data_IF_153212832378
#
_entry.id   IF_153212832378
#
_cell.length_a   1.000
_cell.length_b   1.000
_cell.length_c   1.000
_cell.angle_alpha   90.00
_cell.angle_beta   90.00
_cell.angle_gamma   90.00
#
_symmetry.space_group_name_H-M   'P 1'
#
loop_
_entity.id
_entity.type
_entity.pdbx_description
1 polymer ?
#
# COMPACT_ATOMS: atom_id res chain seq x y z
N UNK A 1 -19.27 27.84 -35.22
CA UNK A 1 -18.44 28.55 -33.71
C UNK A 1 -17.74 26.58 -33.43
N UNK A 2 -17.03 26.19 -33.87
CA UNK A 2 -16.23 25.13 -33.34
C UNK A 2 -14.68 25.23 -33.86
N UNK A 3 -13.75 26.56 -34.48
CA UNK A 3 -12.60 26.47 -34.48
C UNK A 3 -12.27 27.29 -33.23
N UNK A 4 -13.14 28.01 -32.52
CA UNK A 4 -12.39 29.59 -31.49
C UNK A 4 -11.75 27.81 -30.07
N UNK A 5 -12.68 26.71 -30.54
CA UNK A 5 -12.42 25.90 -28.22
C UNK A 5 -11.00 25.47 -28.43
N UNK A 6 -10.47 25.08 -30.36
CA UNK A 6 -9.13 24.59 -30.29
C UNK A 6 -7.99 25.34 -29.32
N UNK A 7 -8.42 26.71 -30.19
CA UNK A 7 -6.99 27.63 -29.36
C UNK A 7 -6.72 28.34 -27.88
N UNK A 8 -7.81 27.44 -26.88
CA UNK A 8 -7.57 27.38 -25.67
C UNK A 8 -6.76 25.91 -25.14
N UNK A 9 -6.37 24.90 -25.53
CA UNK A 9 -5.71 24.12 -25.83
C UNK A 9 -4.59 23.80 -25.54
N UNK A 10 -4.01 24.43 -26.32
CA UNK A 10 -2.75 24.21 -27.31
C UNK A 10 -2.11 25.51 -26.21
N UNK A 11 -2.32 26.30 -25.78
CA UNK A 11 -1.54 27.75 -24.82
C UNK A 11 -0.98 27.73 -23.09
N UNK A 12 -1.21 26.44 -22.80
CA UNK A 12 -0.98 25.92 -21.17
C UNK A 12 0.40 24.95 -21.52
N UNK A 13 1.35 24.83 -22.37
CA UNK A 13 2.72 23.84 -22.56
C UNK A 13 4.21 24.60 -22.44
N UNK A 14 3.58 25.94 -22.98
CA UNK A 14 5.14 26.77 -22.87
C UNK A 14 4.88 27.80 -21.88
N UNK A 15 4.45 27.59 -20.54
CA UNK A 15 4.71 28.66 -19.27
C UNK A 15 6.35 27.98 -18.76
N UNK A 16 6.90 28.63 -19.16
CA UNK A 16 8.48 28.79 -18.04
C UNK A 16 9.52 27.63 -17.46
N UNK A 17 9.91 26.90 -18.27
CA UNK A 17 11.34 26.63 -17.96
C UNK A 17 11.82 27.64 -17.76
N UNK A 18 12.25 27.93 -16.55
CA UNK A 18 13.67 29.21 -15.96
C UNK A 18 13.32 29.39 -14.48
N UNK A 19 14.31 28.26 -14.09
CA UNK A 19 15.46 28.61 -13.60
C UNK A 19 15.25 29.64 -12.05
N UNK A 20 15.76 28.85 -11.12
CA UNK A 20 16.67 29.15 -9.76
C UNK A 20 17.55 27.94 -9.21
N UNK A 21 18.40 28.47 -9.09
CA UNK A 21 19.57 27.03 -8.09
C UNK A 21 19.82 27.68 -7.39
N UNK A 22 19.55 27.23 -6.17
CA UNK A 22 19.50 27.48 -4.68
C UNK A 22 19.80 26.38 -3.52
N UNK A 23 20.49 26.14 -2.99
CA UNK A 23 21.09 25.31 -1.73
C UNK A 23 20.66 23.55 -1.80
N UNK A 24 21.17 23.04 -1.98
CA UNK A 24 21.85 21.92 -2.29
C UNK A 24 22.69 21.84 0.03
N UNK A 25 22.20 21.99 0.81
CA UNK A 25 22.84 21.63 2.13
C UNK A 25 21.92 21.37 3.23
N UNK A 26 20.56 20.84 3.01
CA UNK A 26 19.70 20.20 3.92
C UNK A 26 19.24 18.66 3.86
N UNK A 27 19.83 17.98 2.75
CA UNK A 27 19.34 16.83 2.83
C UNK A 27 19.81 15.75 2.93
N UNK A 28 21.41 16.02 3.95
CA UNK A 28 22.41 15.57 4.80
C UNK A 28 22.19 14.81 5.99
N UNK A 29 21.31 16.00 7.16
CA UNK A 29 20.73 16.07 8.17
C UNK A 29 19.47 15.18 8.79
N UNK A 30 18.69 14.48 7.28
CA UNK A 30 17.66 14.42 7.44
C UNK A 30 18.03 12.46 7.66
N UNK A 31 18.70 12.15 6.99
CA UNK A 31 19.06 10.54 6.87
C UNK A 31 19.73 10.04 8.16
N UNK A 32 20.63 10.94 9.05
CA UNK A 32 21.02 9.99 9.81
C UNK A 32 20.26 9.73 11.56
N UNK A 33 18.73 10.87 11.13
CA UNK A 33 17.69 10.85 12.01
C UNK A 33 16.57 9.27 12.40
N UNK A 34 16.76 8.37 11.05
CA UNK A 34 16.25 7.39 11.24
C UNK A 34 17.01 5.44 11.88
N UNK A 35 17.76 6.21 11.70
CA UNK A 35 18.85 4.52 12.13
C UNK A 35 19.18 4.42 13.58
N UNK A 36 18.20 5.09 14.55
CA UNK A 36 18.45 5.10 16.48
C UNK A 36 16.99 4.58 16.45
N UNK A 37 16.61 3.23 15.80
CA UNK A 37 15.54 2.62 16.68
C UNK A 37 16.44 1.21 17.84
N UNK A 38 16.74 1.82 18.79
CA UNK A 38 17.19 1.10 20.04
C UNK A 38 16.20 -0.07 19.72
N UNK A 39 16.46 -1.60 20.04
CA UNK A 39 15.88 -2.58 20.15
C UNK A 39 14.94 -2.99 21.68
N UNK A 40 14.28 -2.26 22.25
CA UNK A 40 13.70 -2.10 23.36
C UNK A 40 12.81 -2.81 23.32
N UNK A 41 12.14 -3.69 22.65
CA UNK A 41 10.99 -4.70 22.48
C UNK A 41 11.03 -6.19 22.95
N UNK A 42 11.00 -6.09 24.58
CA UNK A 42 10.30 -7.45 24.48
C UNK A 42 9.15 -8.09 25.75
N UNK A 43 8.06 -6.70 25.56
CA UNK A 43 6.80 -6.78 25.39
C UNK A 43 5.65 -6.26 24.91
N UNK A 44 6.45 -6.07 23.68
CA UNK A 44 4.55 -5.35 22.59
C UNK A 44 4.08 -6.30 21.76
N UNK A 45 5.05 -7.69 21.64
CA UNK A 45 4.09 -8.76 20.67
C UNK A 45 3.46 -9.69 20.68
N UNK A 46 2.14 -9.48 21.94
CA UNK A 46 0.94 -9.96 21.93
C UNK A 46 -0.08 -8.82 20.98
N UNK A 47 -0.30 -8.29 21.75
CA UNK A 47 -1.17 -7.38 20.97
C UNK A 47 -0.70 -6.55 19.65
N UNK A 48 0.24 -6.72 18.73
CA UNK A 48 -0.06 -6.26 17.83
C UNK A 48 0.23 -7.77 16.67
N UNK A 49 0.38 -9.10 17.61
CA UNK A 49 -0.24 -9.85 16.72
C UNK A 49 -2.02 -10.00 16.84
N UNK A 50 -2.50 -9.97 17.51
CA UNK A 50 -3.98 -9.72 17.45
C UNK A 50 -4.26 -9.05 16.44
N UNK A 51 -4.11 -7.77 16.62
CA UNK A 51 -4.28 -6.86 15.72
C UNK A 51 -3.99 -7.25 13.97
N UNK A 52 -3.05 -7.64 14.28
CA UNK A 52 -2.54 -7.68 12.87
C UNK A 52 -3.77 -9.46 11.85
N UNK A 53 -3.99 -10.32 13.47
CA UNK A 53 -4.88 -11.45 12.86
C UNK A 53 -6.05 -10.83 12.39
N UNK A 54 -6.85 -9.65 13.27
CA UNK A 54 -7.80 -9.00 13.00
C UNK A 54 -7.93 -8.44 12.20
N UNK A 55 -6.81 -7.19 11.26
CA UNK A 55 -6.85 -6.68 10.43
C UNK A 55 -6.77 -7.57 9.00
N UNK A 56 -6.35 -8.62 9.22
CA UNK A 56 -5.96 -9.82 7.93
C UNK A 56 -7.72 -10.44 7.51
N UNK A 57 -8.29 -10.63 8.84
CA UNK A 57 -9.83 -10.90 8.62
C UNK A 57 -10.36 -10.54 7.54
N UNK A 58 -10.45 -9.16 8.12
CA UNK A 58 -11.34 -7.87 7.70
C UNK A 58 -10.58 -7.77 6.12
N UNK A 59 -9.71 -7.94 5.71
CA UNK A 59 -8.89 -7.52 4.58
C UNK A 59 -9.68 -8.89 3.43
N UNK A 60 -9.30 -10.12 3.90
CA UNK A 60 -9.68 -11.19 3.43
C UNK A 60 -11.69 -11.12 3.20
N UNK A 61 -12.52 -10.66 4.09
CA UNK A 61 -13.64 -10.18 3.51
C UNK A 61 -14.12 -9.18 2.99
N UNK A 62 -13.00 -8.51 2.70
CA UNK A 62 -13.15 -7.00 1.47
C UNK A 62 -12.83 -7.78 0.27
N UNK A 63 -11.92 -8.53 0.37
CA UNK A 63 -11.28 -9.08 -1.10
C UNK A 63 -12.36 -10.03 -1.46
N UNK A 64 -13.16 -10.82 -0.83
CA UNK A 64 -14.12 -11.47 -1.02
C UNK A 64 -15.18 -11.05 -1.51
N UNK A 65 -15.84 -9.90 -0.97
CA UNK A 65 -16.80 -9.20 -1.68
C UNK A 65 -16.32 -8.17 -2.65
N UNK A 66 -15.42 -7.89 -2.93
CA UNK A 66 -14.74 -7.58 -4.37
C UNK A 66 -14.81 -8.38 -5.43
N UNK A 67 -14.31 -9.71 -5.06
CA UNK A 67 -14.44 -10.73 -6.34
C UNK A 67 -15.54 -10.75 -6.92
N UNK A 68 -16.61 -11.29 -5.30
CA UNK A 68 -18.26 -11.85 -5.57
C UNK A 68 -18.62 -10.53 -6.23
N UNK A 69 -18.34 -9.32 -6.26
CA UNK A 69 -19.33 -8.09 -7.08
C UNK A 69 -18.76 -7.58 -8.51
N UNK A 70 -17.95 -8.74 -8.88
CA UNK A 70 -17.24 -8.30 -10.33
C UNK A 70 -17.51 -9.34 -10.54
N UNK A 71 -17.84 -10.79 -10.18
CA UNK A 71 -18.43 -11.84 -10.60
C UNK A 71 -20.33 -11.36 -11.38
N UNK A 72 -20.53 -10.34 -10.65
CA UNK A 72 -22.11 -10.04 -11.13
C UNK A 72 -22.08 -8.36 -12.12
N UNK A 73 -20.89 -8.12 -12.61
CA UNK A 73 -20.63 -7.02 -13.65
C UNK A 73 -20.87 -8.10 -14.80
N UNK A 74 -22.20 -8.16 -15.70
CA UNK A 74 -22.15 -8.70 -16.67
C UNK A 74 -21.25 -8.64 -17.92
N UNK A 75 -20.93 -10.08 -18.34
CA UNK A 75 -20.58 -9.90 -19.41
C UNK A 75 -19.59 -9.20 -20.34
N UNK A 76 -19.20 -8.26 -20.12
CA UNK A 76 -18.67 -7.40 -21.14
C UNK A 76 -17.12 -7.20 -20.45
N UNK A 77 -16.19 -7.74 -21.09
CA UNK A 77 -14.66 -7.42 -20.75
C UNK A 77 -14.49 -5.91 -21.19
N UNK A 78 -14.86 -4.92 -19.83
CA UNK A 78 -14.48 -3.62 -19.61
C UNK A 78 -13.45 -3.58 -19.42
N UNK A 79 -12.06 -2.43 -19.94
CA UNK A 79 -11.16 -1.88 -19.01
C UNK A 79 -11.12 -1.81 -17.60
N UNK A 80 -12.35 -1.10 -17.10
CA UNK A 80 -12.45 -0.94 -15.95
C UNK A 80 -12.91 -2.76 -14.69
N UNK A 81 -13.32 -3.13 -15.26
CA UNK A 81 -13.42 -4.69 -14.51
C UNK A 81 -12.42 -5.36 -14.62
N UNK A 82 -11.40 -5.17 -15.51
CA UNK A 82 -10.12 -5.95 -15.78
C UNK A 82 -9.26 -5.06 -15.01
N UNK A 83 -9.35 -3.69 -14.67
CA UNK A 83 -8.99 -3.14 -13.68
C UNK A 83 -9.18 -3.73 -12.03
N UNK A 84 -10.30 -3.78 -11.75
CA UNK A 84 -10.30 -4.85 -10.83
C UNK A 84 -10.22 -6.12 -10.16
N UNK A 85 -9.80 -6.70 -11.41
CA UNK A 85 -9.27 -7.89 -11.42
C UNK A 85 -7.73 -7.58 -10.95
N UNK A 86 -7.06 -6.84 -11.66
CA UNK A 86 -5.54 -6.55 -11.39
C UNK A 86 -5.20 -5.59 -9.69
N UNK A 87 -6.34 -5.21 -9.28
CA UNK A 87 -6.30 -4.61 -8.06
C UNK A 87 -6.74 -5.85 -7.17
N UNK A 88 -7.83 -6.85 -7.37
CA UNK A 88 -7.74 -8.54 -6.85
C UNK A 88 -6.99 -8.70 -6.49
N UNK A 89 -5.45 -9.21 -7.48
CA UNK A 89 -4.75 -10.08 -7.50
C UNK A 89 -3.75 -8.70 -6.68
N UNK A 90 -3.97 -8.01 -6.82
CA UNK A 90 -2.36 -7.19 -5.95
C UNK A 90 -2.44 -7.15 -4.28
N UNK A 91 -3.96 -7.24 -3.88
CA UNK A 91 -4.74 -6.87 -2.60
C UNK A 91 -4.57 -8.40 -2.29
N UNK A 92 -4.53 -9.86 -3.37
CA UNK A 92 -4.02 -10.50 -2.61
C UNK A 92 -2.53 -11.10 -2.65
N UNK A 93 -1.78 -10.47 -2.86
CA UNK A 93 -0.68 -10.58 -2.68
C UNK A 93 -0.35 -9.92 -1.53
N UNK A 94 -0.64 -8.91 -1.23
CA UNK A 94 -0.58 -7.80 0.44
C UNK A 94 -0.84 -9.25 1.35
N UNK A 95 -2.75 -9.34 1.39
CA UNK A 95 -3.15 -10.82 2.33
C UNK A 95 -1.80 -11.76 2.19
N UNK A 96 -1.29 -12.24 1.82
CA UNK A 96 -0.58 -13.62 1.52
C UNK A 96 1.05 -12.88 2.13
N UNK A 97 1.35 -11.66 1.81
CA UNK A 97 2.27 -11.58 2.46
C UNK A 97 2.42 -11.35 4.07
N UNK A 98 1.45 -10.66 4.51
CA UNK A 98 0.90 -10.33 5.89
C UNK A 98 0.69 -11.70 6.53
N UNK A 99 -0.17 -12.58 6.10
CA UNK A 99 -0.06 -14.13 6.73
C UNK A 99 1.02 -14.55 6.84
N UNK A 100 1.75 -14.78 6.15
CA UNK A 100 3.45 -15.51 6.36
C UNK A 100 3.72 -14.34 7.50
N UNK A 101 3.78 -13.08 7.67
CA UNK A 101 4.58 -12.39 8.80
C UNK A 101 3.86 -12.62 10.02
N UNK A 102 1.99 -12.90 10.12
CA UNK A 102 1.86 -13.36 11.06
C UNK A 102 2.48 -14.63 11.54
N UNK A 103 2.45 -15.51 10.71
CA UNK A 103 2.73 -17.14 10.71
C UNK A 103 4.36 -16.77 11.82
N UNK A 104 4.98 -15.94 11.47
CA UNK A 104 6.72 -15.72 11.78
C UNK A 104 6.51 -15.44 13.15
N UNK A 105 5.39 -14.04 13.07
CA UNK A 105 5.63 -14.06 14.96
C UNK A 105 4.81 -15.00 15.24
N UNK A 106 3.92 -15.39 15.11
CA UNK A 106 3.19 -16.58 16.00
C UNK A 106 4.17 -17.62 16.36
N UNK A 107 4.86 -18.16 15.48
CA UNK A 107 6.09 -19.55 15.61
C UNK A 107 6.97 -18.95 16.56
N UNK A 108 7.56 -17.18 16.66
CA UNK A 108 8.66 -17.26 17.36
C UNK A 108 7.62 -17.05 19.59
N UNK A 109 6.77 -16.39 19.36
CA UNK A 109 6.19 -16.50 20.39
C UNK A 109 5.56 -17.68 21.29
N UNK A 110 5.08 -18.80 20.43
CA UNK A 110 5.38 -20.55 20.73
C UNK A 110 6.63 -21.02 21.56
N UNK A 111 7.81 -20.59 21.05
CA UNK A 111 9.06 -20.86 21.32
C UNK A 111 9.31 -20.00 22.33
N UNK A 112 9.15 -19.16 22.99
CA UNK A 112 9.50 -18.57 23.92
C UNK A 112 8.46 -19.20 24.66
N UNK A 113 7.60 -19.30 24.85
CA UNK A 113 6.59 -19.89 25.86
C UNK A 113 7.46 -21.73 26.26
N UNK A 114 7.38 -22.62 25.71
CA UNK A 114 8.05 -23.63 25.71
C UNK A 114 9.77 -23.61 26.22
N UNK A 115 10.01 -23.02 26.02
CA UNK A 115 11.35 -22.86 26.91
C UNK A 115 12.19 -22.57 28.32
N UNK A 116 10.14 -22.19 28.96
CA UNK A 116 10.12 -21.74 30.35
C UNK A 116 9.54 -22.74 31.62
#
# INVERSE_FOLDING_TARGET
>A
MKAILCMIVVSFVLGAYAQDAGENSQARNLVQAAAQTNPSSSKADSGDTQALRADLQRLKILLNQMRTNLAFVQTTQTPLKHQFELEADAWQVIVEQMERRLKHMEDRGTQVESGR
#
